data_IF_361920841547
#
_entry.id   IF_361920841547
#
_cell.length_a   1.000
_cell.length_b   1.000
_cell.length_c   1.000
_cell.angle_alpha   90.00
_cell.angle_beta   90.00
_cell.angle_gamma   90.00
#
_symmetry.space_group_name_H-M   'P 1'
#
loop_
_entity.id
_entity.type
_entity.pdbx_description
1 polymer ?
#
# COMPACT_ATOMS: atom_id res chain seq x y z
N UNK A 1 13.24 27.58 54.26
CA UNK A 1 13.59 26.45 52.86
C UNK A 1 12.28 25.85 52.63
N UNK A 2 11.10 25.62 52.99
CA UNK A 2 9.97 25.02 52.60
C UNK A 2 9.18 25.42 51.25
N UNK A 3 9.40 26.90 50.94
CA UNK A 3 8.91 27.52 49.78
C UNK A 3 9.89 27.15 48.37
N UNK A 4 10.88 26.81 49.17
CA UNK A 4 11.75 27.33 47.36
C UNK A 4 11.54 25.36 47.17
N UNK A 5 11.42 24.78 47.81
CA UNK A 5 11.27 23.32 47.51
C UNK A 5 9.88 23.15 47.00
N UNK A 6 8.78 23.29 47.66
CA UNK A 6 7.67 23.95 46.94
C UNK A 6 7.47 24.59 45.44
N UNK A 7 7.83 25.26 45.34
CA UNK A 7 8.59 25.74 43.69
C UNK A 7 9.11 24.82 43.03
N UNK A 8 10.07 24.19 43.44
CA UNK A 8 11.41 23.14 42.23
C UNK A 8 9.79 21.81 42.58
N UNK A 9 9.05 21.40 43.37
CA UNK A 9 8.44 20.33 42.90
C UNK A 9 7.37 20.48 41.88
N UNK A 10 6.73 21.68 41.67
CA UNK A 10 5.64 22.25 41.37
C UNK A 10 6.04 22.56 39.85
N UNK A 11 7.25 22.99 39.46
CA UNK A 11 8.02 23.19 37.94
C UNK A 11 8.36 21.55 37.71
N UNK A 12 9.19 20.86 38.51
CA UNK A 12 9.58 19.65 37.95
C UNK A 12 8.14 18.35 37.55
N UNK A 13 6.76 19.22 38.12
CA UNK A 13 5.49 18.12 37.80
C UNK A 13 5.01 19.03 36.44
N UNK A 14 5.30 20.07 36.43
CA UNK A 14 4.65 21.00 34.92
C UNK A 14 5.78 20.42 33.99
N UNK A 15 7.04 20.05 34.02
CA UNK A 15 7.40 19.12 33.37
C UNK A 15 7.46 18.00 32.52
N UNK A 16 6.44 17.22 33.30
CA UNK A 16 6.64 16.16 33.52
C UNK A 16 4.79 15.84 32.40
N UNK A 17 3.91 16.35 32.45
CA UNK A 17 3.24 16.75 31.71
C UNK A 17 3.28 17.05 30.08
N UNK A 18 3.87 18.19 29.29
CA UNK A 18 4.45 18.14 28.38
C UNK A 18 5.06 16.97 27.30
N UNK A 19 5.33 16.10 28.47
CA UNK A 19 5.54 14.62 27.26
C UNK A 19 4.77 14.02 26.67
N UNK A 20 3.81 13.89 26.86
CA UNK A 20 2.57 13.05 26.91
C UNK A 20 2.04 13.54 25.27
N UNK A 21 1.93 14.56 24.79
CA UNK A 21 1.33 14.82 23.86
C UNK A 21 2.26 14.40 22.04
N UNK A 22 3.24 13.38 22.10
CA UNK A 22 3.66 13.26 21.33
C UNK A 22 3.56 11.45 20.82
N UNK A 23 2.75 10.90 22.04
CA UNK A 23 2.65 9.88 22.04
C UNK A 23 1.95 9.12 21.11
N UNK A 24 1.00 9.74 19.90
CA UNK A 24 0.14 8.70 19.46
C UNK A 24 1.20 8.21 17.93
N UNK A 25 0.42 7.06 17.75
CA UNK A 25 1.21 6.20 16.96
C UNK A 25 0.50 6.60 15.41
N UNK A 26 1.77 7.18 14.64
CA UNK A 26 1.31 7.03 13.53
C UNK A 26 1.97 6.26 12.24
N UNK A 27 1.48 5.71 11.39
CA UNK A 27 1.34 4.65 10.84
C UNK A 27 1.66 5.39 8.92
N UNK A 28 2.73 5.25 8.11
CA UNK A 28 3.27 5.28 7.05
C UNK A 28 3.45 4.54 6.34
N UNK A 29 3.07 4.32 4.56
CA UNK A 29 3.63 2.91 4.21
C UNK A 29 4.13 3.80 2.88
N UNK A 30 5.18 3.73 2.26
CA UNK A 30 6.11 4.33 1.26
C UNK A 30 6.66 3.29 0.35
N UNK A 31 6.54 3.42 -0.67
CA UNK A 31 7.30 2.41 -1.63
C UNK A 31 7.69 3.76 -2.42
N UNK A 32 9.14 3.80 -2.58
CA UNK A 32 10.16 4.92 -2.88
C UNK A 32 10.41 5.23 -4.42
N UNK A 33 9.87 4.40 -5.32
CA UNK A 33 9.83 4.49 -6.75
C UNK A 33 9.38 5.63 -7.39
N UNK A 34 8.77 5.81 -7.48
CA UNK A 34 7.62 7.00 -8.12
C UNK A 34 6.82 7.91 -6.42
N UNK A 35 7.02 9.29 -6.62
CA UNK A 35 6.96 10.57 -5.66
C UNK A 35 5.28 10.78 -5.93
N UNK A 36 4.41 10.38 -7.29
CA UNK A 36 3.10 11.02 -7.55
C UNK A 36 2.64 9.55 -8.01
N UNK A 37 1.07 9.86 -8.22
CA UNK A 37 0.65 8.96 -8.79
C UNK A 37 0.41 9.15 -10.41
N UNK A 38 0.57 10.13 -10.82
CA UNK A 38 0.79 10.80 -12.13
C UNK A 38 2.01 10.63 -12.45
N UNK A 39 3.44 10.30 -11.97
CA UNK A 39 4.41 9.82 -12.51
C UNK A 39 4.84 8.58 -12.63
N UNK A 40 3.49 7.84 -11.49
CA UNK A 40 3.85 6.24 -12.16
C UNK A 40 2.56 5.80 -13.56
N UNK A 41 1.78 6.84 -13.59
CA UNK A 41 1.12 6.51 -14.74
C UNK A 41 1.76 6.43 -16.11
N UNK A 42 2.20 8.06 -15.59
CA UNK A 42 3.21 8.03 -16.90
C UNK A 42 4.17 7.75 -17.43
N UNK A 43 4.87 6.87 -16.19
CA UNK A 43 5.71 5.81 -16.85
C UNK A 43 5.23 4.37 -17.50
N UNK A 44 3.84 3.74 -16.82
CA UNK A 44 3.79 2.66 -17.60
C UNK A 44 2.82 3.44 -18.99
N UNK A 45 2.03 4.76 -19.18
CA UNK A 45 1.62 5.00 -20.63
C UNK A 45 2.55 5.10 -21.51
N UNK A 46 3.70 5.55 -21.12
CA UNK A 46 5.11 5.64 -21.92
C UNK A 46 5.27 4.22 -22.64
N UNK A 47 5.18 3.27 -21.85
CA UNK A 47 5.62 2.38 -22.62
C UNK A 47 4.53 1.41 -24.05
N UNK A 48 5.10 1.54 -25.05
CA UNK A 48 4.63 1.34 -25.89
C UNK A 48 4.58 -0.53 -26.47
N UNK A 49 3.29 -0.90 -26.58
CA UNK A 49 3.59 -2.72 -26.77
C UNK A 49 3.91 -2.93 -27.53
N UNK A 50 4.63 -4.36 -27.93
CA UNK A 50 5.45 -4.31 -29.03
C UNK A 50 6.55 -3.85 -29.39
N UNK A 51 6.81 -2.92 -28.81
CA UNK A 51 8.17 -1.90 -28.96
C UNK A 51 8.93 -1.60 -28.08
N UNK A 52 8.57 -1.74 -26.35
CA UNK A 52 9.01 -1.87 -25.62
C UNK A 52 9.61 -2.61 -24.97
N UNK A 53 10.91 -3.03 -24.43
CA UNK A 53 11.72 -3.87 -23.98
C UNK A 53 11.58 -3.60 -22.25
N UNK A 54 12.64 -5.06 -21.65
CA UNK A 54 13.18 -4.69 -20.43
C UNK A 54 13.79 -3.56 -20.22
N UNK A 55 14.52 -3.29 -21.46
CA UNK A 55 15.80 -1.77 -21.14
C UNK A 55 15.02 -0.54 -20.55
N UNK A 56 13.80 -0.24 -21.45
CA UNK A 56 12.93 0.87 -21.41
C UNK A 56 12.37 0.96 -19.83
N UNK A 57 11.49 -0.73 -19.58
CA UNK A 57 11.59 -0.52 -17.96
C UNK A 57 12.29 -0.60 -17.06
N UNK A 58 13.46 -0.95 -16.93
CA UNK A 58 14.70 -0.60 -16.65
C UNK A 58 15.13 0.90 -15.88
N UNK A 59 14.63 1.31 -17.79
CA UNK A 59 15.62 3.20 -17.42
C UNK A 59 14.48 3.34 -16.58
N UNK A 60 13.21 3.36 -16.75
CA UNK A 60 11.89 3.95 -15.99
C UNK A 60 11.48 3.75 -14.81
N UNK A 61 12.84 2.62 -14.26
CA UNK A 61 12.55 1.80 -12.83
C UNK A 61 11.54 0.65 -12.39
N UNK A 62 10.89 0.53 -13.54
CA UNK A 62 10.26 -0.46 -13.29
C UNK A 62 10.58 -1.69 -13.93
N UNK A 63 11.30 -2.35 -13.17
CA UNK A 63 12.13 -3.91 -12.37
C UNK A 63 11.63 -4.21 -10.84
N UNK A 64 11.77 -5.62 -11.00
CA UNK A 64 11.39 -6.17 -9.82
C UNK A 64 12.85 -6.17 -9.04
N UNK A 65 13.87 -5.94 -9.68
CA UNK A 65 15.28 -6.25 -8.60
C UNK A 65 15.40 -4.22 -8.27
N UNK A 66 14.77 -3.53 -9.03
CA UNK A 66 14.54 -1.93 -8.48
C UNK A 66 13.25 -1.35 -7.16
N UNK A 67 12.56 -2.29 -7.59
CA UNK A 67 11.16 -2.36 -7.04
C UNK A 67 10.58 -3.45 -6.08
N UNK A 68 10.73 -3.67 -4.76
CA UNK A 68 10.02 -4.45 -3.93
C UNK A 68 8.89 -4.36 -3.82
N UNK A 69 8.38 -5.49 -3.38
CA UNK A 69 7.22 -5.62 -3.61
C UNK A 69 6.31 -5.84 -4.96
N UNK A 70 7.31 -6.50 -6.46
CA UNK A 70 6.43 -6.30 -7.50
C UNK A 70 6.33 -8.06 -7.67
N UNK A 71 5.39 -8.48 -8.08
CA UNK A 71 4.84 -9.98 -8.39
C UNK A 71 4.84 -10.13 -9.31
N UNK A 72 6.30 -11.21 -9.69
CA UNK A 72 6.35 -11.66 -10.76
C UNK A 72 5.14 -12.75 -11.25
N UNK A 73 4.53 -12.74 -12.14
CA UNK A 73 3.42 -13.88 -12.50
C UNK A 73 3.67 -14.59 -13.23
N UNK A 74 3.92 -15.82 -13.25
CA UNK A 74 4.06 -17.22 -14.26
C UNK A 74 3.08 -17.23 -15.40
N UNK A 75 3.40 -17.91 -16.29
CA UNK A 75 1.76 -18.59 -17.37
C UNK A 75 0.92 -19.17 -16.74
N UNK A 76 0.60 -20.22 -15.82
CA UNK A 76 -0.19 -20.37 -14.90
C UNK A 76 -1.46 -19.48 -14.27
N UNK A 77 -0.69 -18.61 -13.68
CA UNK A 77 -1.03 -17.07 -12.81
C UNK A 77 -1.85 -16.31 -13.77
N UNK A 78 -1.51 -16.08 -14.83
CA UNK A 78 -1.52 -15.11 -16.20
C UNK A 78 -2.80 -16.08 -16.71
N UNK A 79 -3.00 -17.50 -17.01
CA UNK A 79 -3.86 -18.26 -17.33
C UNK A 79 -4.99 -17.89 -16.36
N UNK A 80 -4.71 -18.12 -15.16
CA UNK A 80 -6.17 -18.06 -14.00
C UNK A 80 -6.15 -17.29 -14.12
N UNK A 81 -6.02 -15.99 -14.21
CA UNK A 81 -6.57 -14.73 -13.95
C UNK A 81 -7.46 -14.49 -15.14
N UNK A 82 -6.96 -14.57 -17.04
CA UNK A 82 -7.73 -14.62 -17.71
C UNK A 82 -9.34 -15.44 -17.98
N UNK A 83 -8.60 -16.47 -16.96
CA UNK A 83 -10.07 -17.49 -17.19
C UNK A 83 -11.08 -17.08 -15.84
N UNK A 84 -10.38 -16.42 -14.72
CA UNK A 84 -11.25 -16.05 -13.91
C UNK A 84 -11.84 -14.74 -13.91
N UNK A 85 -11.59 -14.10 -15.27
CA UNK A 85 -12.54 -12.64 -15.20
C UNK A 85 -12.88 -13.03 -16.26
N UNK A 86 -13.93 -14.20 -16.74
CA UNK A 86 -14.16 -14.54 -18.13
C UNK A 86 -15.16 -14.00 -18.13
N UNK A 87 -15.46 -12.92 -18.78
CA UNK A 87 -16.91 -12.26 -20.06
C UNK A 87 -16.55 -12.46 -20.91
N UNK A 88 -15.19 -12.41 -21.24
CA UNK A 88 -14.33 -12.48 -22.60
C UNK A 88 -13.93 -13.31 -23.10
N UNK A 89 -14.73 -14.16 -24.57
CA UNK A 89 -14.17 -15.14 -25.27
C UNK A 89 -12.41 -14.61 -25.92
N UNK A 90 -11.53 -15.68 -26.11
CA UNK A 90 -10.40 -14.99 -26.52
C UNK A 90 -10.56 -13.95 -27.59
N UNK A 91 -11.44 -14.03 -28.45
CA UNK A 91 -11.50 -13.48 -29.63
C UNK A 91 -12.22 -11.51 -29.09
N UNK A 92 -11.98 -11.28 -27.91
CA UNK A 92 -12.64 -10.41 -27.01
C UNK A 92 -11.09 -9.64 -26.45
N UNK A 93 -9.90 -10.84 -25.61
CA UNK A 93 -8.92 -11.04 -25.61
C UNK A 93 -8.06 -9.72 -26.38
N UNK A 94 -7.17 -8.67 -26.00
CA UNK A 94 -6.72 -7.97 -26.63
C UNK A 94 -5.23 -8.54 -27.21
N UNK A 95 -4.40 -7.84 -28.12
CA UNK A 95 -3.59 -8.81 -29.58
C UNK A 95 -2.20 -8.85 -28.53
N UNK A 96 -1.80 -8.37 -27.35
CA UNK A 96 -0.69 -8.40 -26.19
C UNK A 96 -0.99 -9.42 -25.12
N UNK A 97 -2.34 -9.53 -24.78
CA UNK A 97 -3.16 -10.83 -23.78
C UNK A 97 -2.92 -12.21 -24.70
N UNK A 98 -3.50 -12.13 -26.36
CA UNK A 98 -3.43 -13.66 -26.59
C UNK A 98 -1.75 -13.64 -27.35
N UNK A 99 -1.19 -13.30 -27.60
CA UNK A 99 0.42 -13.31 -27.76
C UNK A 99 0.94 -13.87 -26.32
N UNK A 100 0.80 -13.15 -25.62
CA UNK A 100 1.70 -14.34 -23.88
C UNK A 100 0.88 -15.63 -23.72
N UNK A 101 -0.23 -15.77 -24.15
CA UNK A 101 -0.82 -17.39 -23.74
C UNK A 101 -0.51 -17.96 -24.52
N UNK A 102 0.13 -17.57 -25.97
CA UNK A 102 0.82 -18.37 -27.13
C UNK A 102 1.76 -18.81 -26.97
N UNK A 103 3.18 -17.70 -26.32
CA UNK A 103 4.12 -17.96 -25.61
C UNK A 103 4.55 -19.15 -24.96
N UNK A 104 3.70 -18.91 -23.76
CA UNK A 104 3.53 -19.77 -22.78
C UNK A 104 4.46 -19.63 -21.78
N UNK A 105 5.83 -20.43 -21.66
CA UNK A 105 6.63 -20.44 -20.83
C UNK A 105 7.78 -19.35 -20.73
N UNK A 106 7.43 -18.70 -21.86
CA UNK A 106 8.37 -17.22 -22.16
C UNK A 106 7.95 -16.39 -21.67
N UNK A 107 6.09 -16.62 -21.46
CA UNK A 107 5.45 -15.44 -20.98
C UNK A 107 5.21 -15.21 -19.91
N UNK A 108 6.08 -13.65 -19.40
CA UNK A 108 5.93 -13.65 -17.78
C UNK A 108 4.94 -12.13 -17.24
N UNK A 109 4.74 -12.18 -16.37
CA UNK A 109 4.03 -10.97 -16.10
C UNK A 109 4.46 -10.16 -14.95
N UNK A 110 4.62 -8.87 -14.65
CA UNK A 110 5.11 -7.98 -13.71
C UNK A 110 3.76 -7.14 -12.85
N UNK A 111 3.80 -7.47 -11.57
CA UNK A 111 2.48 -6.18 -11.07
C UNK A 111 3.24 -5.84 -10.51
N UNK A 112 2.87 -4.72 -10.28
CA UNK A 112 3.96 -3.46 -9.69
C UNK A 112 2.76 -3.04 -8.69
N UNK A 113 2.45 -2.58 -7.60
CA UNK A 113 1.86 -2.18 -6.18
C UNK A 113 2.80 -1.37 -5.37
N UNK A 114 2.38 0.18 -6.17
CA UNK A 114 3.01 1.33 -5.34
C UNK A 114 1.87 2.33 -4.84
N UNK A 115 2.43 2.64 -3.74
CA UNK A 115 1.58 3.49 -3.09
C UNK A 115 2.12 4.73 -1.84
N UNK A 116 1.53 5.70 -1.35
CA UNK A 116 1.99 6.58 -0.66
C UNK A 116 0.91 6.57 0.21
N UNK A 117 1.16 5.98 1.14
CA UNK A 117 -0.13 6.38 2.42
C UNK A 117 0.34 6.62 3.76
N UNK A 118 -0.37 7.83 3.98
CA UNK A 118 0.10 8.32 5.31
C UNK A 118 -1.49 7.88 6.52
N UNK A 119 -1.45 7.59 7.62
CA UNK A 119 -2.20 7.52 8.74
C UNK A 119 -2.46 7.68 9.99
N UNK A 120 -2.60 9.22 10.19
CA UNK A 120 -2.80 10.12 11.17
C UNK A 120 -3.75 9.25 12.05
N UNK A 121 -3.60 9.31 13.37
CA UNK A 121 -4.19 9.29 14.47
C UNK A 121 -4.59 10.38 15.52
N UNK A 122 -6.00 10.83 14.98
CA UNK A 122 -6.88 12.18 15.78
C UNK A 122 -7.42 11.87 17.47
N UNK A 123 -7.10 11.78 18.09
CA UNK A 123 -7.34 11.89 19.72
C UNK A 123 -6.78 12.16 20.72
N UNK A 124 -6.99 12.61 21.95
CA UNK A 124 -6.84 12.39 23.40
C UNK A 124 -6.12 11.76 24.26
N UNK A 125 -4.82 11.23 24.74
CA UNK A 125 -3.86 10.28 24.85
C UNK A 125 -5.29 9.41 26.33
N UNK A 126 -5.85 10.59 27.14
CA UNK A 126 -6.20 9.96 28.43
C UNK A 126 -7.63 9.53 28.06
N UNK A 127 -8.45 9.99 26.62
CA UNK A 127 -9.74 9.14 26.18
C UNK A 127 -9.57 8.29 25.70
N UNK A 128 -7.91 8.00 25.20
CA UNK A 128 -7.69 6.41 24.32
C UNK A 128 -7.26 5.61 25.47
N UNK A 129 -6.50 5.71 26.79
CA UNK A 129 -6.73 4.57 27.54
C UNK A 129 -7.58 3.86 28.43
N UNK A 130 -9.18 4.54 28.08
CA UNK A 130 -10.40 3.88 27.96
C UNK A 130 -10.71 3.36 26.48
N UNK A 131 -9.88 3.35 25.43
CA UNK A 131 -10.81 3.18 23.93
C UNK A 131 -11.50 3.51 23.61
N UNK A 132 -12.95 4.02 24.01
CA UNK A 132 -14.66 4.22 23.32
C UNK A 132 -14.46 4.85 21.84
N UNK A 133 -13.44 5.90 22.17
CA UNK A 133 -13.79 6.20 20.30
C UNK A 133 -12.26 6.39 19.60
N UNK A 134 -12.07 5.95 18.73
CA UNK A 134 -10.59 5.56 17.85
C UNK A 134 -11.28 6.50 16.18
N UNK A 135 -10.40 8.04 15.95
CA UNK A 135 -10.64 8.24 14.68
C UNK A 135 -8.83 8.38 13.93
N UNK A 136 -9.31 7.79 12.61
CA UNK A 136 -7.79 8.29 12.32
C UNK A 136 -8.42 8.53 10.74
N UNK A 137 -7.40 9.38 10.27
CA UNK A 137 -7.42 9.82 8.97
C UNK A 137 -5.74 9.29 8.15
N UNK A 138 -6.85 8.58 7.00
CA UNK A 138 -5.99 7.80 6.07
C UNK A 138 -5.57 9.26 4.57
N UNK A 139 -4.70 9.37 4.05
CA UNK A 139 -4.11 10.30 3.24
C UNK A 139 -3.75 9.70 2.25
N UNK A 140 -3.20 10.00 1.53
CA UNK A 140 -2.56 8.90 0.25
C UNK A 140 -3.06 8.80 -1.53
N UNK A 141 -1.93 8.01 -2.31
CA UNK A 141 -2.57 7.00 -3.46
C UNK A 141 -2.28 5.97 -3.71
N UNK A 142 -2.84 5.22 -4.25
CA UNK A 142 -2.37 3.94 -4.76
C UNK A 142 -2.35 3.85 -5.80
N UNK A 143 -1.51 3.09 -6.17
CA UNK A 143 -1.24 2.67 -7.94
C UNK A 143 -1.09 0.87 -8.12
N UNK A 144 -1.58 0.64 -8.94
CA UNK A 144 -1.15 -1.05 -9.35
C UNK A 144 -0.79 -0.88 -11.17
N UNK A 145 0.01 -1.65 -11.37
CA UNK A 145 0.02 -1.79 -13.14
C UNK A 145 0.34 -3.53 -13.41
N UNK A 146 -0.37 -3.79 -14.52
CA UNK A 146 0.30 -5.19 -15.21
C UNK A 146 0.93 -4.74 -16.57
N UNK A 147 1.94 -5.57 -16.74
CA UNK A 147 2.71 -5.47 -17.88
C UNK A 147 2.82 -6.89 -18.00
N UNK A 148 2.77 -6.83 -19.10
CA UNK A 148 2.91 -8.59 -19.63
C UNK A 148 4.15 -8.55 -20.84
N UNK A 149 5.18 -9.70 -20.48
CA UNK A 149 6.26 -9.38 -21.43
C UNK A 149 6.53 -10.78 -22.01
N UNK A 150 7.00 -11.16 -22.78
CA UNK A 150 7.75 -12.31 -23.85
C UNK A 150 8.96 -11.89 -24.81
N UNK A 151 9.96 -12.99 -24.34
CA UNK A 151 11.29 -12.55 -24.52
C UNK A 151 11.73 -11.42 -24.55
N UNK A 152 11.72 -10.65 -23.36
CA UNK A 152 11.84 -9.18 -23.11
C UNK A 152 11.53 -8.02 -23.93
N UNK A 153 10.21 -8.49 -24.15
CA UNK A 153 9.51 -7.13 -25.21
C UNK A 153 8.23 -7.08 -24.85
N UNK A 154 7.56 -5.54 -24.23
CA UNK A 154 6.54 -5.80 -23.67
C UNK A 154 5.52 -5.74 -23.98
N UNK A 155 4.63 -7.14 -24.40
CA UNK A 155 3.36 -7.37 -25.33
C UNK A 155 2.31 -6.71 -24.68
N UNK A 156 1.80 -6.75 -23.84
CA UNK A 156 0.80 -5.97 -22.56
C UNK A 156 0.72 -4.64 -21.38
N UNK A 157 0.19 -4.00 -21.24
CA UNK A 157 0.58 -2.71 -20.24
C UNK A 157 -0.83 -2.53 -19.98
N UNK A 158 -1.23 -2.63 -18.37
CA UNK A 158 -2.59 -1.56 -18.35
C UNK A 158 -1.99 -1.40 -16.73
N UNK A 159 -2.82 -0.12 -16.26
CA UNK A 159 -2.69 0.30 -14.84
C UNK A 159 -4.38 0.97 -14.52
N UNK A 160 -4.60 0.74 -13.16
CA UNK A 160 -4.96 1.15 -12.12
C UNK A 160 -4.53 1.42 -11.03
N UNK A 161 -5.99 2.16 -10.05
CA UNK A 161 -5.60 2.11 -8.70
C UNK A 161 -6.59 3.74 -8.13
N UNK A 162 -5.85 4.26 -6.95
CA UNK A 162 -6.79 5.49 -6.34
C UNK A 162 -5.92 6.85 -6.15
N UNK A 163 -5.81 7.74 -7.31
CA UNK A 163 -5.15 8.81 -7.29
C UNK A 163 -5.05 9.44 -6.14
N UNK A 164 -6.46 9.57 -5.23
CA UNK A 164 -6.36 10.13 -3.91
C UNK A 164 -7.36 9.49 -2.99
N UNK A 165 -7.03 8.86 -2.30
CA UNK A 165 -6.98 8.69 -0.70
C UNK A 165 -7.57 9.55 0.24
N UNK A 166 -8.80 9.84 0.79
CA UNK A 166 -9.26 10.34 2.29
C UNK A 166 -10.35 9.49 2.37
N UNK A 167 -9.55 9.14 3.52
CA UNK A 167 -10.43 8.13 4.07
C UNK A 167 -10.32 8.66 5.50
N UNK A 168 -11.94 8.79 6.24
CA UNK A 168 -12.09 8.90 7.50
C UNK A 168 -12.82 7.66 8.45
N UNK A 169 -11.66 7.14 9.28
CA UNK A 169 -11.97 5.72 9.44
C UNK A 169 -12.63 6.35 11.42
N UNK A 170 -14.18 6.28 12.08
CA UNK A 170 -14.88 6.11 13.21
C UNK A 170 -14.88 4.83 13.95
N UNK A 171 -13.54 4.29 14.91
CA UNK A 171 -14.50 2.90 15.24
C UNK A 171 -14.62 3.49 16.56
N UNK A 172 -15.94 3.00 17.14
CA UNK A 172 -16.41 3.12 18.31
C UNK A 172 -16.45 1.89 19.35
N UNK A 173 -15.58 1.85 20.30
CA UNK A 173 -15.17 0.49 21.34
C UNK A 173 -16.12 0.63 22.63
N UNK A 174 -17.39 0.54 22.42
CA UNK A 174 -18.05 0.92 24.01
C UNK A 174 -17.57 -0.07 25.16
N UNK A 175 -17.26 -1.25 25.15
CA UNK A 175 -16.38 -1.95 25.81
C UNK A 175 -14.89 -1.39 26.20
N UNK A 176 -14.49 -0.50 25.53
CA UNK A 176 -12.83 -0.52 25.93
C UNK A 176 -11.86 -1.31 25.39
N UNK A 177 -10.65 -1.63 26.21
CA UNK A 177 -9.62 -2.12 25.82
C UNK A 177 -9.94 -4.01 26.11
N UNK A 178 -11.04 -4.27 26.59
CA UNK A 178 -11.67 -5.68 27.29
C UNK A 178 -11.50 -6.20 26.23
N UNK A 179 -12.73 -5.67 24.70
CA UNK A 179 -12.65 -5.78 23.83
C UNK A 179 -12.47 -6.63 22.75
N UNK A 180 -10.79 -5.84 23.11
CA UNK A 180 -9.92 -6.59 21.70
C UNK A 180 -8.96 -8.38 22.17
N UNK A 181 -9.11 -8.36 23.62
CA UNK A 181 -9.26 -9.58 24.51
C UNK A 181 -10.03 -10.80 23.43
N UNK A 182 -10.12 -11.16 22.29
CA UNK A 182 -10.52 -11.67 21.64
C UNK A 182 -9.71 -12.99 21.86
N UNK A 183 -10.13 -14.52 21.73
CA UNK A 183 -9.59 -15.48 21.81
C UNK A 183 -8.20 -16.24 21.48
N UNK A 184 -7.38 -15.51 21.82
CA UNK A 184 -5.76 -15.40 21.45
C UNK A 184 -5.45 -17.00 22.74
N UNK A 185 -6.57 -16.56 23.95
CA UNK A 185 -6.20 -17.26 25.22
C UNK A 185 -6.82 -18.61 25.33
N UNK A 186 -7.58 -19.00 24.28
CA UNK A 186 -8.42 -20.32 24.13
C UNK A 186 -7.70 -21.27 23.22
N UNK A 187 -6.02 -21.35 22.59
CA UNK A 187 -5.40 -22.38 21.94
C UNK A 187 -4.76 -23.03 23.06
N UNK A 188 -5.55 -25.03 23.58
CA UNK A 188 -4.39 -24.87 24.30
C UNK A 188 -3.26 -26.06 23.18
N UNK A 189 -2.27 -25.73 23.80
CA UNK A 189 -1.14 -26.44 22.98
C UNK A 189 -1.75 -27.86 22.73
#
# INVERSE_FOLDING_TARGET
MTRRVIGLLATASALLLVGCAGLLPRARTESPTFQSFQDARDAVESLVPMQSTTDTLVRLKIDPAQQPNTVILSYPDIVRRVVNGSVLTKADLGPGILMCIEARDTCHGWEINVSKVNKVRTGNFFADFVNFKRRSETTGWRFNALILLVDDVVVYRSWGGQPEINEVDVQNNPLGPLQEIGPAVLAPK
#
